data_IF_388503361166
#
_entry.id   IF_388503361166
#
_cell.length_a   1.000
_cell.length_b   1.000
_cell.length_c   1.000
_cell.angle_alpha   90.00
_cell.angle_beta   90.00
_cell.angle_gamma   90.00
#
_symmetry.space_group_name_H-M   'P 1'
#
loop_
_entity.id
_entity.type
_entity.pdbx_description
1 polymer ?
#
# COMPACT_ATOMS: atom_id res chain seq x y z
N UNK A 1 22.75 -22.64 11.77
CA UNK A 1 22.77 -21.55 12.42
C UNK A 1 21.95 -20.40 11.56
N UNK A 2 20.51 -20.08 12.03
CA UNK A 2 19.66 -19.03 10.92
C UNK A 2 20.93 -17.83 10.26
N UNK A 3 20.72 -17.97 9.09
CA UNK A 3 21.94 -17.00 8.35
C UNK A 3 20.85 -15.76 9.02
N UNK A 4 21.62 -14.78 9.29
CA UNK A 4 21.34 -13.31 9.89
C UNK A 4 20.95 -12.26 8.37
N UNK A 5 20.06 -11.54 8.76
CA UNK A 5 19.41 -11.19 7.39
C UNK A 5 20.43 -9.63 7.27
N UNK A 6 21.26 -9.20 8.16
CA UNK A 6 21.68 -8.37 7.83
C UNK A 6 23.60 -8.52 7.68
N UNK A 7 24.21 -7.84 6.73
CA UNK A 7 25.82 -8.71 6.86
C UNK A 7 26.32 -7.34 6.95
N UNK A 8 27.43 -7.55 7.08
CA UNK A 8 28.72 -6.15 6.91
C UNK A 8 29.18 -6.07 5.60
N UNK A 9 28.40 -6.71 4.13
CA UNK A 9 28.88 -6.58 2.93
C UNK A 9 28.36 -4.69 2.69
N UNK A 10 29.09 -4.24 1.51
CA UNK A 10 28.66 -2.71 1.53
C UNK A 10 27.36 -3.00 1.13
N UNK A 11 26.50 -1.25 1.41
CA UNK A 11 25.27 -0.97 1.46
C UNK A 11 25.35 0.38 1.41
N UNK A 12 24.38 0.68 0.52
CA UNK A 12 23.98 1.98 0.30
C UNK A 12 22.83 2.65 0.68
N UNK A 13 21.84 1.82 0.88
CA UNK A 13 20.28 2.81 1.84
C UNK A 13 20.71 3.52 3.12
N UNK A 14 20.64 4.16 3.42
CA UNK A 14 20.81 4.93 4.64
C UNK A 14 19.97 3.82 6.31
N UNK A 15 19.04 3.71 5.57
CA UNK A 15 18.04 3.07 6.75
C UNK A 15 18.53 1.71 6.64
N UNK A 16 19.39 0.93 6.42
CA UNK A 16 19.46 -0.54 6.38
C UNK A 16 20.72 -0.45 6.86
N UNK A 17 21.80 1.06 6.82
CA UNK A 17 23.01 1.19 7.34
C UNK A 17 22.54 1.26 8.77
N UNK A 18 21.62 2.53 9.16
CA UNK A 18 21.56 2.92 10.53
C UNK A 18 20.50 1.97 11.48
N UNK A 19 20.24 1.11 10.64
CA UNK A 19 19.25 -0.31 11.94
C UNK A 19 20.56 -1.08 12.08
N UNK A 20 21.51 -1.64 10.71
CA UNK A 20 22.77 -2.60 10.95
C UNK A 20 23.72 -2.34 11.82
N UNK A 21 23.97 -0.62 12.16
CA UNK A 21 25.07 -0.71 12.79
C UNK A 21 24.28 0.73 13.73
N UNK A 22 23.41 0.88 14.20
CA UNK A 22 22.71 1.65 15.28
C UNK A 22 23.04 0.95 16.54
N UNK A 23 23.60 1.81 17.81
CA UNK A 23 23.58 1.72 19.04
C UNK A 23 22.37 2.01 19.76
N UNK A 24 21.28 2.94 19.47
CA UNK A 24 20.32 3.51 19.89
C UNK A 24 19.30 2.33 20.25
N UNK A 25 18.74 2.55 21.61
CA UNK A 25 17.56 1.35 21.81
C UNK A 25 16.72 1.26 20.37
N UNK A 26 15.80 2.12 19.90
CA UNK A 26 15.10 2.05 18.55
C UNK A 26 15.55 1.52 17.42
N UNK A 27 17.37 1.48 17.46
CA UNK A 27 17.32 1.06 16.18
C UNK A 27 17.77 -0.40 16.54
N UNK A 28 18.58 -0.94 17.50
CA UNK A 28 18.41 -1.92 18.28
C UNK A 28 17.25 -2.90 18.00
N UNK A 29 16.02 -2.23 18.79
CA UNK A 29 14.66 -2.99 18.83
C UNK A 29 14.18 -3.05 16.72
N UNK A 30 14.67 -2.34 15.99
CA UNK A 30 14.35 -2.64 14.62
C UNK A 30 15.11 -3.19 13.89
N UNK A 31 16.08 -3.44 14.13
CA UNK A 31 17.19 -4.76 13.71
C UNK A 31 16.57 -6.33 14.71
N UNK A 32 16.32 -6.12 15.91
CA UNK A 32 15.52 -7.42 16.12
C UNK A 32 14.23 -7.75 15.49
N UNK A 33 13.39 -6.64 15.04
CA UNK A 33 11.99 -7.08 14.46
C UNK A 33 12.45 -7.27 12.87
N UNK A 34 13.23 -6.46 12.17
CA UNK A 34 13.89 -7.35 10.60
C UNK A 34 14.31 -8.46 10.78
N UNK A 35 15.11 -8.83 11.76
CA UNK A 35 15.53 -10.16 11.80
C UNK A 35 14.82 -11.54 12.49
N UNK A 36 13.76 -11.23 13.80
CA UNK A 36 12.42 -11.96 13.79
C UNK A 36 11.55 -12.68 12.24
N UNK A 37 11.17 -11.26 11.21
CA UNK A 37 10.74 -11.34 10.02
C UNK A 37 11.20 -12.40 9.34
N UNK A 38 12.96 -11.99 9.45
CA UNK A 38 13.61 -12.76 8.20
C UNK A 38 13.74 -14.35 8.70
N UNK A 39 13.30 -14.75 9.87
CA UNK A 39 12.92 -16.07 10.09
C UNK A 39 12.02 -16.93 9.51
N UNK A 40 10.91 -16.30 8.97
CA UNK A 40 10.01 -17.00 8.47
C UNK A 40 10.03 -16.48 7.21
N UNK A 41 10.50 -15.15 6.95
CA UNK A 41 10.40 -14.77 5.18
C UNK A 41 11.65 -15.45 4.41
N UNK A 42 12.65 -16.29 5.43
CA UNK A 42 13.98 -16.58 4.51
C UNK A 42 13.89 -17.51 3.44
N UNK A 43 12.41 -18.47 3.73
CA UNK A 43 12.36 -19.38 2.81
C UNK A 43 11.62 -19.03 1.29
N UNK A 44 11.04 -17.62 1.20
CA UNK A 44 10.30 -17.17 0.51
C UNK A 44 11.50 -16.47 -0.42
N UNK A 45 12.43 -15.73 -0.25
CA UNK A 45 13.55 -14.94 -0.58
C UNK A 45 14.15 -15.41 -1.27
N UNK A 46 14.03 -14.54 -2.80
CA UNK A 46 15.27 -15.26 -4.05
C UNK A 46 16.32 -14.57 -3.41
N UNK A 47 17.46 -14.62 -4.36
CA UNK A 47 18.54 -15.17 -4.04
C UNK A 47 19.51 -13.64 -4.14
N UNK A 48 18.37 -12.48 -4.68
CA UNK A 48 19.23 -10.87 -4.78
C UNK A 48 18.65 -10.23 -3.49
N UNK A 49 17.30 -10.84 -2.58
CA UNK A 49 16.98 -9.85 -1.79
C UNK A 49 17.68 -9.58 -0.85
N UNK A 50 18.88 -10.25 -0.38
CA UNK A 50 19.42 -9.60 0.40
C UNK A 50 20.53 -8.56 0.01
N UNK A 51 20.99 -8.48 -1.33
CA UNK A 51 21.54 -7.35 -2.04
C UNK A 51 20.72 -6.29 -2.63
N UNK A 52 19.72 -6.66 -2.35
CA UNK A 52 18.73 -5.58 -2.79
C UNK A 52 18.04 -4.93 -1.94
N UNK A 53 17.98 -5.34 0.11
CA UNK A 53 17.69 -4.79 0.86
C UNK A 53 18.97 -4.25 1.22
N UNK A 54 20.47 -3.92 1.09
CA UNK A 54 21.17 -3.23 1.02
C UNK A 54 21.04 -2.09 0.64
N UNK A 55 20.01 -1.82 -0.94
CA UNK A 55 20.06 -0.23 -1.81
C UNK A 55 18.74 -0.08 -1.83
N UNK A 56 17.50 -0.90 -1.15
CA UNK A 56 16.20 -0.71 -1.19
C UNK A 56 15.82 -1.07 -0.14
N UNK A 57 15.91 -0.42 1.36
CA UNK A 57 15.67 -0.94 2.28
C UNK A 57 14.13 -1.10 2.74
N UNK A 58 13.34 0.15 2.42
CA UNK A 58 11.77 -0.10 2.95
C UNK A 58 11.11 -0.94 1.87
N UNK A 59 11.18 -0.47 0.67
CA UNK A 59 10.58 -1.55 -0.24
C UNK A 59 10.91 -3.20 -0.03
N UNK A 60 11.87 -3.37 0.05
CA UNK A 60 12.04 -5.19 0.52
C UNK A 60 11.73 -5.23 2.11
N UNK A 61 11.95 -4.37 2.84
CA UNK A 61 11.26 -4.50 4.22
C UNK A 61 9.69 -4.72 4.46
N UNK A 62 9.09 -3.70 3.29
CA UNK A 62 7.75 -3.93 2.91
C UNK A 62 7.16 -5.61 2.74
N UNK A 63 8.20 -6.19 1.18
CA UNK A 63 7.71 -7.11 1.20
C UNK A 63 7.75 -8.25 1.81
N UNK A 64 9.43 -8.48 3.10
CA UNK A 64 9.38 -9.01 3.93
C UNK A 64 8.44 -8.92 4.78
N UNK A 65 7.85 -7.95 5.51
CA UNK A 65 6.76 -7.64 6.17
C UNK A 65 5.11 -8.24 6.23
N UNK A 66 4.98 -8.30 4.74
CA UNK A 66 3.93 -8.12 4.26
C UNK A 66 3.73 -9.88 4.58
N UNK A 67 4.61 -10.07 3.27
CA UNK A 67 4.66 -11.84 3.54
C UNK A 67 4.70 -12.69 4.64
N UNK A 68 5.48 -11.89 5.40
CA UNK A 68 5.64 -12.78 7.24
C UNK A 68 4.44 -12.48 7.87
N UNK A 69 3.67 -11.45 7.77
CA UNK A 69 2.11 -10.85 8.21
C UNK A 69 1.09 -12.02 7.92
N UNK A 70 1.11 -12.46 6.42
CA UNK A 70 0.33 -13.60 5.76
C UNK A 70 0.71 -14.75 6.38
N UNK A 71 2.05 -15.26 6.33
CA UNK A 71 2.37 -16.45 6.98
C UNK A 71 2.22 -16.76 8.74
N UNK A 72 2.04 -15.53 9.77
CA UNK A 72 1.53 -15.56 10.39
C UNK A 72 0.14 -15.19 10.99
N UNK A 73 -0.40 -15.10 9.57
CA UNK A 73 -1.92 -15.22 10.05
C UNK A 73 -2.87 -16.46 9.21
N UNK A 74 -1.73 -17.56 9.30
CA UNK A 74 -1.91 -19.14 9.10
C UNK A 74 -2.41 -19.00 7.62
N UNK A 75 -1.73 -18.84 6.63
CA UNK A 75 -1.84 -18.48 5.41
C UNK A 75 -0.51 -19.23 5.07
N UNK A 76 -0.55 -20.38 3.77
CA UNK A 76 -0.20 -21.11 3.50
C UNK A 76 0.74 -20.04 1.90
N UNK A 77 1.85 -19.80 1.65
CA UNK A 77 2.20 -18.71 0.80
C UNK A 77 3.15 -19.20 -0.18
N UNK A 78 2.68 -18.98 -1.13
CA UNK A 78 4.02 -19.29 -2.77
C UNK A 78 4.15 -17.67 -3.03
N UNK A 79 5.68 -17.77 -3.43
CA UNK A 79 6.37 -16.44 -4.26
C UNK A 79 6.98 -17.15 -5.33
N UNK A 80 6.42 -17.11 -6.30
CA UNK A 80 6.70 -17.40 -7.80
C UNK A 80 7.75 -16.63 -8.30
N UNK A 81 8.50 -16.59 -9.34
CA UNK A 81 9.40 -15.75 -9.73
C UNK A 81 9.44 -16.63 -11.43
N UNK A 82 9.11 -15.52 -12.50
CA UNK A 82 8.44 -14.23 -11.98
C UNK A 82 6.38 -14.13 -11.50
N UNK A 83 6.49 -13.23 -11.02
CA UNK A 83 5.28 -12.96 -10.23
C UNK A 83 4.88 -12.15 -9.47
N UNK A 84 3.78 -11.58 -9.17
CA UNK A 84 3.81 -10.86 -7.47
C UNK A 84 4.64 -11.00 -6.69
N UNK A 85 5.09 -10.79 -5.69
CA UNK A 85 5.84 -10.91 -4.35
C UNK A 85 5.32 -12.35 -3.45
N UNK A 86 3.97 -12.24 -3.53
CA UNK A 86 2.90 -12.93 -2.57
C UNK A 86 1.96 -13.57 -2.90
N UNK A 87 1.58 -15.12 -3.15
CA UNK A 87 0.10 -15.68 -3.17
C UNK A 87 -0.39 -16.45 -2.41
N UNK A 88 -1.59 -16.70 -1.55
CA UNK A 88 -2.12 -17.12 -1.02
C UNK A 88 -3.39 -18.15 -1.60
N UNK A 89 -3.91 -19.36 -1.19
CA UNK A 89 -4.88 -19.85 -1.56
C UNK A 89 -6.38 -19.23 -0.14
N UNK A 90 -7.68 -19.16 -0.41
CA UNK A 90 -8.27 -18.78 0.30
C UNK A 90 -9.52 -19.45 0.02
N UNK A 91 -10.37 -20.95 0.90
CA UNK A 91 -11.37 -20.96 0.31
C UNK A 91 -11.30 -21.85 -1.12
N UNK A 92 -9.81 -22.24 -2.11
CA UNK A 92 -9.89 -22.73 -3.24
C UNK A 92 -9.89 -21.19 -4.38
N UNK A 93 -9.81 -20.18 -3.53
CA UNK A 93 -9.36 -18.77 -4.51
C UNK A 93 -7.67 -18.73 -4.24
N UNK A 94 -7.45 -17.97 -5.26
CA UNK A 94 -6.11 -17.47 -5.20
C UNK A 94 -5.82 -16.10 -5.31
N UNK A 95 -5.40 -15.46 -4.02
CA UNK A 95 -5.05 -14.38 -3.89
C UNK A 95 -3.35 -13.81 -4.16
N UNK A 96 -2.98 -13.08 -5.02
CA UNK A 96 -2.24 -12.08 -5.01
C UNK A 96 -2.05 -10.92 -4.49
N UNK A 97 -0.86 -11.16 -4.22
CA UNK A 97 -0.09 -9.15 -3.56
C UNK A 97 0.72 -9.23 -4.22
N UNK A 98 0.77 -7.87 -4.35
CA UNK A 98 1.86 -7.26 -4.93
C UNK A 98 2.09 -6.13 -3.91
N UNK A 99 4.01 -5.78 -3.67
CA UNK A 99 3.89 -4.78 -2.79
C UNK A 99 4.67 -4.08 -2.95
N UNK A 100 3.85 -2.70 -3.13
CA UNK A 100 4.65 -1.45 -3.60
C UNK A 100 4.80 -0.43 -2.42
N UNK A 101 6.08 0.51 -2.58
CA UNK A 101 6.40 1.16 -2.01
C UNK A 101 6.77 2.33 -2.66
N UNK A 102 6.10 3.62 -3.01
CA UNK A 102 5.95 4.89 -3.23
C UNK A 102 6.94 5.58 -2.51
N UNK A 103 8.05 6.45 -3.30
CA UNK A 103 8.70 7.29 -2.53
C UNK A 103 8.00 8.94 -2.66
N UNK A 104 9.07 10.01 -2.61
CA UNK A 104 8.68 10.96 -2.46
C UNK A 104 8.57 11.34 -3.71
N UNK A 105 9.01 10.70 -4.70
CA UNK A 105 9.48 11.57 -6.44
C UNK A 105 10.59 12.03 -6.38
N UNK A 106 11.15 12.21 -7.60
CA UNK A 106 12.74 13.09 -7.97
C UNK A 106 12.49 14.22 -7.24
N UNK A 107 13.40 14.94 -6.92
CA UNK A 107 13.62 16.34 -6.56
C UNK A 107 13.21 17.50 -7.75
N UNK A 108 12.63 18.25 -7.56
CA UNK A 108 11.84 19.15 -8.36
C UNK A 108 10.96 18.48 -9.64
N UNK A 109 10.36 17.57 -9.45
CA UNK A 109 9.49 16.66 -10.92
C UNK A 109 8.45 17.35 -9.96
N UNK A 110 7.22 18.03 -10.80
CA UNK A 110 5.77 18.68 -10.24
C UNK A 110 5.16 17.84 -9.39
N UNK A 111 5.33 16.31 -9.60
CA UNK A 111 5.03 15.63 -8.63
C UNK A 111 5.62 14.73 -7.76
N UNK A 112 6.66 15.54 -7.39
CA UNK A 112 7.38 15.21 -6.12
C UNK A 112 7.03 15.78 -4.58
N UNK A 113 6.35 15.05 -3.18
CA UNK A 113 6.41 15.61 -2.57
C UNK A 113 7.40 16.27 -1.74
N UNK A 114 7.07 17.56 -1.10
CA UNK A 114 8.44 17.82 -0.65
C UNK A 114 8.45 17.46 1.01
N UNK A 115 9.85 17.07 1.46
CA UNK A 115 10.56 16.91 2.64
C UNK A 115 10.15 17.78 3.63
N UNK A 116 10.85 19.40 3.43
CA UNK A 116 11.04 20.29 4.02
C UNK A 116 9.91 21.56 4.24
N UNK A 117 8.46 21.38 4.08
CA UNK A 117 7.59 22.25 3.92
C UNK A 117 6.99 22.78 5.42
N UNK A 118 7.25 23.75 6.14
CA UNK A 118 6.49 24.10 6.72
C UNK A 118 4.96 24.67 5.87
N UNK A 119 3.66 24.48 6.10
CA UNK A 119 2.39 24.24 5.63
C UNK A 119 1.55 23.35 5.39
N UNK A 120 0.65 23.71 4.88
CA UNK A 120 -0.11 22.59 4.40
C UNK A 120 0.41 21.30 3.87
N UNK A 121 -0.19 20.12 4.40
CA UNK A 121 0.50 18.70 3.81
C UNK A 121 -0.25 18.73 2.20
N UNK A 122 0.70 18.22 1.40
CA UNK A 122 0.32 18.49 -0.18
C UNK A 122 -0.30 17.34 -0.24
N UNK A 123 -1.54 17.41 -0.03
CA UNK A 123 -2.60 15.96 0.09
C UNK A 123 -2.67 15.39 -1.42
N UNK A 124 -2.60 16.29 -2.49
CA UNK A 124 -2.88 15.88 -4.21
C UNK A 124 -1.25 15.45 -4.57
N UNK A 125 -0.40 16.27 -4.41
CA UNK A 125 0.98 15.14 -4.42
C UNK A 125 1.05 13.88 -4.02
N UNK A 126 0.73 13.42 -2.78
CA UNK A 126 0.75 12.64 -2.43
C UNK A 126 -0.22 11.38 -2.84
N UNK A 127 -1.83 11.87 -3.26
CA UNK A 127 -2.45 10.90 -4.07
C UNK A 127 -1.93 10.63 -5.17
N UNK A 128 -1.22 11.54 -5.86
CA UNK A 128 -0.54 11.40 -6.89
C UNK A 128 0.52 10.31 -7.25
N UNK A 129 1.31 10.07 -5.68
CA UNK A 129 2.34 9.21 -5.45
C UNK A 129 1.48 7.72 -5.74
N UNK A 130 0.40 7.51 -4.88
CA UNK A 130 -0.12 6.08 -5.35
C UNK A 130 -0.54 6.20 -6.62
N UNK A 131 -1.58 6.94 -7.17
CA UNK A 131 -1.90 6.56 -8.24
C UNK A 131 -0.79 5.90 -9.16
N UNK A 132 0.37 6.97 -9.03
CA UNK A 132 1.66 6.65 -10.19
C UNK A 132 2.07 5.39 -9.97
N UNK A 133 2.51 4.75 -9.08
CA UNK A 133 2.84 3.80 -8.31
C UNK A 133 2.51 2.14 -9.39
N UNK A 134 0.79 2.67 -8.55
CA UNK A 134 -0.36 1.75 -9.15
C UNK A 134 0.03 1.39 -10.86
N UNK A 135 -0.37 2.40 -11.41
CA UNK A 135 -0.16 3.08 -12.66
C UNK A 135 1.08 2.39 -13.47
N UNK A 136 2.28 2.64 -13.06
CA UNK A 136 3.58 1.70 -13.30
C UNK A 136 3.71 0.33 -13.88
N UNK A 137 3.54 0.14 -12.32
CA UNK A 137 3.22 -1.61 -11.47
C UNK A 137 2.29 -2.16 -12.69
N UNK A 138 0.86 -1.90 -12.98
CA UNK A 138 0.16 -2.57 -14.20
C UNK A 138 0.74 -2.49 -14.89
N UNK A 139 1.64 -1.09 -15.80
CA UNK A 139 1.65 -1.45 -17.32
C UNK A 139 2.80 -2.06 -17.34
N UNK A 140 3.57 -2.32 -16.67
CA UNK A 140 5.00 -3.33 -16.41
C UNK A 140 4.97 -4.38 -16.65
N UNK A 141 3.93 -5.38 -15.57
CA UNK A 141 4.28 -6.41 -14.96
C UNK A 141 3.19 -7.32 -15.20
N UNK A 142 1.50 -6.80 -14.70
CA UNK A 142 0.52 -7.69 -14.75
C UNK A 142 0.72 -8.19 -16.48
N UNK A 143 0.61 -7.96 -17.10
CA UNK A 143 0.25 -8.20 -18.57
C UNK A 143 1.16 -9.52 -18.89
N UNK A 144 2.78 -9.34 -18.45
CA UNK A 144 4.00 -10.51 -18.45
C UNK A 144 3.33 -11.58 -17.70
N UNK A 145 3.38 -11.54 -16.36
CA UNK A 145 2.67 -12.52 -15.21
C UNK A 145 1.28 -13.51 -15.87
N UNK A 146 0.45 -12.62 -16.69
CA UNK A 146 -0.48 -13.39 -17.28
C UNK A 146 0.01 -14.14 -18.59
N UNK A 147 0.95 -13.34 -19.15
CA UNK A 147 1.45 -14.17 -20.22
C UNK A 147 2.58 -15.46 -19.77
N UNK A 148 2.75 -15.32 -19.21
CA UNK A 148 3.66 -16.32 -18.22
C UNK A 148 2.91 -17.63 -17.69
N UNK A 149 1.51 -17.55 -17.45
CA UNK A 149 0.95 -18.00 -16.56
C UNK A 149 1.15 -18.23 -15.09
N UNK A 150 1.70 -17.33 -14.66
CA UNK A 150 1.74 -17.47 -13.28
C UNK A 150 0.55 -16.76 -12.46
N UNK A 151 -0.18 -15.51 -12.84
CA UNK A 151 -1.50 -15.40 -12.64
C UNK A 151 -2.54 -15.57 -13.68
N UNK A 152 -3.77 -15.64 -13.62
CA UNK A 152 -4.73 -15.82 -14.56
C UNK A 152 -6.04 -14.85 -14.55
N UNK A 153 -6.32 -15.02 -15.15
CA UNK A 153 -7.47 -13.69 -14.98
C UNK A 153 -8.58 -14.06 -14.09
N UNK A 154 -9.01 -15.08 -13.75
CA UNK A 154 -9.95 -15.71 -12.40
C UNK A 154 -9.08 -15.43 -11.09
N UNK A 155 -7.68 -15.02 -11.33
CA UNK A 155 -6.94 -14.70 -9.71
C UNK A 155 -7.42 -13.52 -9.02
N UNK A 156 -7.31 -13.43 -8.00
CA UNK A 156 -8.00 -12.04 -6.97
C UNK A 156 -6.69 -11.45 -6.78
N UNK A 157 -6.36 -9.92 -7.56
CA UNK A 157 -5.21 -9.68 -7.49
C UNK A 157 -5.33 -7.98 -6.59
N UNK A 158 -4.58 -8.05 -4.98
CA UNK A 158 -4.55 -7.01 -4.60
C UNK A 158 -3.08 -6.37 -4.58
N UNK A 159 -3.03 -4.85 -4.82
CA UNK A 159 -1.86 -3.80 -4.50
C UNK A 159 -1.77 -3.70 -3.51
N UNK A 160 -0.57 -3.82 -2.65
CA UNK A 160 -0.15 -3.52 -1.21
C UNK A 160 0.78 -2.49 -1.12
N UNK A 161 0.34 -1.54 -0.72
CA UNK A 161 1.04 -0.18 -0.93
C UNK A 161 1.34 0.04 0.67
N UNK A 162 3.07 0.37 0.77
CA UNK A 162 3.13 0.86 1.47
C UNK A 162 3.97 2.65 1.36
N UNK A 163 3.58 3.31 1.92
CA UNK A 163 3.59 5.01 0.98
C UNK A 163 4.57 5.27 2.62
N UNK A 164 5.39 4.95 3.41
CA UNK A 164 5.96 5.40 4.27
C UNK A 164 7.33 6.07 3.89
N UNK A 165 7.91 6.05 3.15
CA UNK A 165 8.61 7.07 2.28
C UNK A 165 8.11 8.62 1.51
N UNK A 166 7.04 8.35 1.73
CA UNK A 166 5.75 9.67 1.09
C UNK A 166 6.46 10.47 2.73
N UNK A 167 6.70 12.05 2.23
CA UNK A 167 6.70 12.30 3.01
C UNK A 167 5.46 13.01 3.95
N UNK A 168 4.66 13.24 5.15
CA UNK A 168 3.46 13.91 5.34
C UNK A 168 2.15 12.43 5.42
N UNK A 169 2.75 11.54 4.38
CA UNK A 169 1.75 10.35 4.46
C UNK A 169 1.43 9.97 6.07
N UNK A 170 2.33 10.08 7.05
CA UNK A 170 2.13 9.26 8.55
C UNK A 170 0.92 10.25 9.10
N UNK A 171 0.68 11.32 8.34
CA UNK A 171 -0.39 12.55 9.15
C UNK A 171 -1.83 11.77 8.52
N UNK A 172 -2.28 11.23 9.27
CA UNK A 172 -3.68 10.91 8.49
C UNK A 172 -4.79 11.52 8.14
N UNK A 173 -5.48 11.68 7.01
CA UNK A 173 -6.46 12.22 6.16
C UNK A 173 -7.88 11.74 5.93
N UNK A 174 -8.61 12.66 5.97
CA UNK A 174 -10.71 12.03 6.17
C UNK A 174 -10.79 12.79 4.32
N UNK A 175 -11.60 11.48 3.54
CA UNK A 175 -11.30 9.65 4.13
C UNK A 175 -9.38 9.76 3.72
N UNK A 176 -9.06 8.97 4.23
CA UNK A 176 -7.76 7.94 4.20
C UNK A 176 -7.63 8.22 2.75
N UNK A 177 -6.02 8.15 2.57
CA UNK A 177 -5.57 8.64 1.14
C UNK A 177 -5.87 7.27 0.25
N UNK A 178 -5.38 6.13 0.51
CA UNK A 178 -5.91 4.87 -0.43
C UNK A 178 -7.62 4.30 -0.61
N UNK A 179 -8.21 5.41 0.39
CA UNK A 179 -9.53 5.54 -0.14
C UNK A 179 -9.79 6.74 -1.17
N UNK A 180 -9.12 7.58 -1.26
CA UNK A 180 -9.25 8.90 -2.49
C UNK A 180 -8.63 8.09 -3.26
N UNK A 181 -7.75 7.37 -3.44
CA UNK A 181 -6.62 6.98 -4.78
C UNK A 181 -7.80 5.63 -5.52
N UNK A 182 -8.57 5.33 -4.24
CA UNK A 182 -9.39 3.83 -4.47
C UNK A 182 -10.70 4.72 -5.16
N UNK A 183 -11.50 5.53 -4.69
CA UNK A 183 -12.97 5.95 -5.15
C UNK A 183 -13.15 7.41 -5.00
N UNK A 184 -12.33 8.25 -5.85
CA UNK A 184 -12.80 9.86 -6.50
C UNK A 184 -13.06 10.53 -5.18
N UNK A 185 -12.69 9.87 -4.10
CA UNK A 185 -13.33 10.47 -2.82
C UNK A 185 -12.02 12.00 -2.37
N UNK A 186 -13.04 12.97 -2.55
CA UNK A 186 -12.12 14.46 -2.23
C UNK A 186 -12.62 14.91 -0.66
N UNK A 187 -11.96 16.06 -0.01
CA UNK A 187 -12.32 16.30 1.43
C UNK A 187 -13.36 16.10 1.61
N UNK A 188 -14.23 16.32 3.20
CA UNK A 188 -15.40 15.83 3.96
C UNK A 188 -15.48 17.13 3.72
N UNK A 189 -17.02 16.83 3.37
CA UNK A 189 -18.37 18.27 3.35
C UNK A 189 -18.66 17.76 4.25
N UNK A 190 -19.14 18.96 5.28
CA UNK A 190 -20.27 18.73 6.24
C UNK A 190 -21.19 19.89 6.42
N UNK A 191 -21.94 19.49 6.19
CA UNK A 191 -23.92 20.53 6.24
C UNK A 191 -24.33 20.50 7.50
N UNK A 192 -24.55 21.85 7.75
CA UNK A 192 -24.67 22.40 9.30
C UNK A 192 -26.21 23.04 8.95
N UNK A 193 -26.90 23.39 10.09
CA UNK A 193 -28.32 23.87 9.71
C UNK A 193 -28.06 25.54 9.38
N UNK A 194 -29.11 26.04 9.56
CA UNK A 194 -29.16 27.41 9.31
C UNK A 194 -28.79 27.92 10.19
N UNK A 195 -28.51 27.89 11.45
CA UNK A 195 -28.64 28.26 13.18
C UNK A 195 -26.65 27.91 13.12
N UNK A 196 -26.24 27.05 12.01
CA UNK A 196 -24.87 26.25 12.28
C UNK A 196 -24.69 25.67 14.02
N UNK A 197 -25.60 25.46 14.40
CA UNK A 197 -25.39 24.78 15.61
C UNK A 197 -25.43 23.07 15.96
N UNK A 198 -26.31 22.62 14.66
CA UNK A 198 -25.80 21.03 14.24
C UNK A 198 -25.34 20.70 13.18
N UNK A 199 -24.64 19.53 13.07
CA UNK A 199 -23.88 18.79 11.86
C UNK A 199 -26.03 18.13 11.42
N UNK A 200 -25.97 18.48 10.41
CA UNK A 200 -27.25 17.45 9.57
C UNK A 200 -26.69 16.86 8.49
N UNK A 201 -25.64 16.53 7.86
CA UNK A 201 -25.38 15.62 6.83
C UNK A 201 -23.89 15.77 6.89
N UNK A 202 -22.68 14.79 6.86
CA UNK A 202 -21.03 14.68 6.24
C UNK A 202 -21.34 14.06 5.22
N UNK A 203 -20.34 14.09 3.84
CA UNK A 203 -20.21 13.25 3.02
C UNK A 203 -18.98 14.31 2.45
N UNK A 204 -18.63 13.62 1.50
CA UNK A 204 -16.96 13.64 0.70
C UNK A 204 -17.70 14.35 -0.73
N UNK A 205 -16.59 15.29 -1.05
CA UNK A 205 -16.38 15.99 -2.46
C UNK A 205 -16.22 14.73 -3.41
N UNK A 206 -16.71 14.81 -4.51
CA UNK A 206 -16.63 14.21 -5.42
C UNK A 206 -14.69 14.87 -6.06
N UNK A 207 -14.12 13.78 -6.75
CA UNK A 207 -12.79 14.24 -6.98
C UNK A 207 -12.17 13.58 -8.19
N UNK A 208 -12.59 13.66 -9.25
CA UNK A 208 -12.73 12.64 -10.60
C UNK A 208 -11.12 12.85 -11.22
N UNK A 209 -10.52 13.85 -10.89
CA UNK A 209 -9.15 13.93 -11.27
C UNK A 209 -7.89 15.07 -10.28
N UNK A 210 -7.10 14.51 -10.33
CA UNK A 210 -5.62 15.88 -9.57
C UNK A 210 -4.92 16.58 -11.12
N UNK A 211 -4.68 17.57 -10.75
CA UNK A 211 -4.10 17.98 -11.71
C UNK A 211 -2.87 17.99 -11.54
N UNK A 212 -1.48 17.30 -12.66
CA UNK A 212 -0.15 17.60 -12.70
C UNK A 212 0.37 18.34 -13.14
N UNK A 213 0.99 19.36 -12.06
CA UNK A 213 1.63 20.62 -12.51
C UNK A 213 2.19 20.16 -14.05
N UNK A 214 2.37 21.47 -15.19
CA UNK A 214 3.02 21.47 -16.22
C UNK A 214 4.50 20.88 -16.10
N UNK A 215 4.84 20.54 -16.98
CA UNK A 215 6.88 20.29 -17.19
C UNK A 215 6.84 21.38 -18.41
N UNK A 216 7.72 22.35 -18.32
CA UNK A 216 8.40 23.42 -19.00
C UNK A 216 8.81 22.31 -20.49
N UNK A 217 8.44 22.85 -21.75
CA UNK A 217 7.59 24.10 -21.69
C UNK A 217 6.29 24.17 -21.98
N UNK A 218 5.88 22.78 -21.52
CA UNK A 218 4.13 22.61 -21.57
C UNK A 218 3.35 24.05 -20.34
N UNK A 219 2.11 24.90 -20.74
CA UNK A 219 1.59 25.87 -19.92
C UNK A 219 0.14 24.91 -19.17
N UNK A 220 0.00 23.59 -19.42
CA UNK A 220 -1.23 23.52 -19.03
C UNK A 220 -1.27 21.97 -17.79
N UNK A 221 -1.17 22.10 -17.14
CA UNK A 221 -1.45 20.57 -15.92
C UNK A 221 -2.07 19.33 -16.60
N UNK A 222 -1.59 18.40 -16.38
CA UNK A 222 -1.93 16.97 -17.28
C UNK A 222 -3.19 16.47 -15.93
N UNK A 223 -4.40 16.11 -16.60
CA UNK A 223 -5.44 15.75 -15.65
C UNK A 223 -5.15 14.07 -15.16
N UNK A 224 -4.81 13.74 -13.95
CA UNK A 224 -4.75 12.52 -13.96
C UNK A 224 -5.79 12.22 -13.07
N UNK A 225 -6.47 11.11 -13.62
CA UNK A 225 -8.24 9.92 -13.18
C UNK A 225 -7.34 9.64 -11.98
N UNK A 226 -8.22 10.27 -10.72
CA UNK A 226 -8.35 9.15 -9.52
C UNK A 226 -9.70 8.05 -9.45
N UNK A 227 -9.60 7.33 -8.28
CA UNK A 227 -10.60 5.88 -8.33
C UNK A 227 -10.35 5.21 -9.16
N UNK A 228 -9.19 4.27 -9.00
CA UNK A 228 -8.29 3.27 -9.86
C UNK A 228 -9.85 2.51 -9.72
N UNK A 229 -10.47 2.42 -9.20
CA UNK A 229 -11.59 1.00 -9.34
C UNK A 229 -12.68 1.74 -10.36
N UNK A 230 -13.15 2.85 -10.77
CA UNK A 230 -13.76 3.37 -11.63
C UNK A 230 -13.32 3.53 -12.78
N UNK A 231 -12.06 2.91 -13.27
CA UNK A 231 -11.82 3.34 -14.42
C UNK A 231 -11.30 1.88 -15.33
N UNK A 232 -11.71 1.74 -16.25
CA UNK A 232 -11.63 0.11 -16.89
C UNK A 232 -10.53 -0.73 -17.23
N UNK A 233 -9.69 -0.41 -17.15
CA UNK A 233 -8.16 -0.74 -17.06
C UNK A 233 -7.89 -1.10 -15.68
N UNK A 234 -8.33 -0.67 -14.80
CA UNK A 234 -7.92 -1.97 -13.35
C UNK A 234 -8.99 -2.73 -13.14
N UNK A 235 -9.98 -3.27 -13.98
CA UNK A 235 -11.01 -4.14 -13.50
C UNK A 235 -10.64 -5.51 -12.85
N UNK A 236 -9.06 -5.58 -13.84
CA UNK A 236 -8.39 -6.73 -12.59
C UNK A 236 -8.16 -6.83 -11.46
N UNK A 237 -7.62 -5.44 -11.24
CA UNK A 237 -7.59 -5.33 -9.39
C UNK A 237 -8.73 -5.39 -8.11
N UNK A 238 -8.70 -6.35 -7.59
CA UNK A 238 -9.97 -6.69 -6.63
C UNK A 238 -9.58 -6.30 -5.49
N UNK A 239 -8.53 -5.07 -5.09
CA UNK A 239 -8.25 -4.67 -3.86
C UNK A 239 -7.14 -3.94 -3.54
N UNK A 240 -7.15 -2.89 -3.16
CA UNK A 240 -5.93 -2.14 -3.05
C UNK A 240 -5.45 -2.35 -0.81
N UNK A 241 -4.44 -2.54 -0.11
CA UNK A 241 -3.73 -2.69 0.58
C UNK A 241 -3.33 -1.77 1.06
N UNK A 242 -3.29 -0.77 2.02
CA UNK A 242 -2.40 0.04 2.47
C UNK A 242 -2.04 -0.20 3.87
N UNK A 243 -0.67 -0.14 4.23
CA UNK A 243 0.08 0.10 5.58
C UNK A 243 1.61 0.90 5.59
N UNK A 244 1.56 1.62 7.21
CA UNK A 244 2.31 2.91 6.87
C UNK A 244 3.43 2.12 7.86
N UNK A 245 3.90 1.05 7.68
CA UNK A 245 5.27 0.53 8.81
C UNK A 245 6.29 0.84 7.87
N UNK A 246 7.13 0.62 8.63
CA UNK A 246 8.79 0.81 8.22
C UNK A 246 9.34 -0.08 10.03
N UNK A 247 10.44 -0.50 9.39
CA UNK A 247 11.10 -1.21 10.96
C UNK A 247 11.12 -0.57 12.49
N UNK A 248 11.04 0.09 12.45
CA UNK A 248 10.99 1.51 14.14
C UNK A 248 9.93 1.31 14.47
N UNK A 249 8.94 2.24 13.48
CA UNK A 249 8.10 2.53 13.87
C UNK A 249 6.50 1.53 13.85
N UNK A 250 6.89 0.48 13.10
CA UNK A 250 5.58 -0.22 12.73
C UNK A 250 4.96 -0.94 14.02
N UNK A 251 3.38 -1.62 14.18
CA UNK A 251 2.67 -2.22 15.22
C UNK A 251 3.48 -2.84 15.90
N UNK A 252 2.91 -3.21 17.05
CA UNK A 252 2.99 -4.45 18.02
C UNK A 252 2.47 -5.34 17.28
N UNK A 253 2.02 -5.19 17.01
CA UNK A 253 0.92 -6.38 15.91
C UNK A 253 1.02 -6.46 15.02
N UNK A 254 1.71 -7.36 13.98
CA UNK A 254 1.46 -7.34 12.64
C UNK A 254 0.67 -7.28 11.94
N UNK A 255 0.25 -6.12 10.91
CA UNK A 255 -1.02 -6.44 10.06
C UNK A 255 -1.96 -5.14 10.84
N UNK A 256 -2.13 -4.85 12.33
CA UNK A 256 -3.10 -4.04 12.69
C UNK A 256 -3.08 -3.03 12.33
N UNK A 257 -2.01 -2.67 11.26
CA UNK A 257 -2.50 -1.09 10.95
C UNK A 257 -3.00 -1.34 9.22
N UNK A 258 -3.32 -2.15 8.70
CA UNK A 258 -2.96 -2.45 7.60
C UNK A 258 -5.04 -1.64 7.18
N UNK A 259 -5.29 -1.55 5.71
CA UNK A 259 -6.19 -0.83 5.61
C UNK A 259 -6.70 -1.69 4.41
N UNK A 260 -7.79 -2.71 4.28
CA UNK A 260 -7.97 -3.12 3.26
C UNK A 260 -9.14 -3.01 2.14
N UNK A 261 -9.44 -2.01 1.48
CA UNK A 261 -10.24 -1.24 0.63
C UNK A 261 -10.39 -2.43 -1.11
N UNK A 262 -11.68 -2.99 -0.87
CA UNK A 262 -12.42 -3.71 -1.91
C UNK A 262 -12.77 -3.51 -3.25
N UNK A 263 -12.12 -3.48 -4.53
CA UNK A 263 -12.93 -2.72 -5.76
C UNK A 263 -14.61 -3.74 -5.95
N UNK A 264 -15.68 -2.70 -5.84
CA UNK A 264 -16.78 -2.92 -6.65
C UNK A 264 -16.72 -3.25 -7.80
N UNK A 265 -15.74 -2.92 -8.39
CA UNK A 265 -15.79 -3.27 -10.19
C UNK A 265 -14.95 -4.35 -10.66
N UNK A 266 -14.18 -4.99 -9.70
CA UNK A 266 -13.41 -6.49 -10.04
C UNK A 266 -13.97 -7.34 -11.04
N UNK A 267 -13.20 -7.22 -11.67
CA UNK A 267 -13.64 -8.96 -12.94
C UNK A 267 -14.23 -10.13 -11.49
N UNK A 268 -13.10 -9.95 -10.77
CA UNK A 268 -12.58 -10.85 -9.86
C UNK A 268 -12.95 -10.41 -8.33
N UNK A 269 -14.14 -10.38 -7.66
CA UNK A 269 -14.19 -10.08 -6.08
C UNK A 269 -13.28 -10.45 -5.37
N UNK A 270 -12.92 -9.65 -4.44
CA UNK A 270 -12.83 -10.69 -3.00
C UNK A 270 -13.40 -11.75 -2.64
N UNK A 271 -12.93 -12.70 -1.97
CA UNK A 271 -13.80 -14.07 -1.63
C UNK A 271 -14.60 -13.50 -0.63
N UNK A 272 -15.87 -13.93 0.05
CA UNK A 272 -16.41 -14.04 1.20
C UNK A 272 -16.21 -14.45 2.47
N UNK A 273 -15.52 -12.75 2.99
CA UNK A 273 -15.26 -13.39 4.36
C UNK A 273 -13.62 -13.35 4.91
N UNK A 274 -13.11 -13.01 3.03
CA UNK A 274 -11.54 -13.04 3.48
C UNK A 274 -11.58 -11.26 3.81
N UNK A 275 -10.64 -11.14 5.39
CA UNK A 275 -10.18 -9.70 5.68
C UNK A 275 -8.98 -10.23 6.30
N UNK A 276 -7.89 -9.49 6.37
CA UNK A 276 -7.03 -8.99 6.97
C UNK A 276 -7.27 -8.41 8.50
N UNK A 277 -6.32 -8.67 9.41
CA UNK A 277 -6.40 -8.07 10.70
C UNK A 277 -6.21 -6.50 10.54
N UNK A 278 -6.30 -5.02 11.15
CA UNK A 278 -6.54 -3.90 10.80
C UNK A 278 -7.81 -3.55 10.39
N UNK A 279 -8.23 -3.02 9.50
CA UNK A 279 -8.87 -1.80 8.93
C UNK A 279 -10.12 -2.73 7.67
N UNK A 280 -11.02 -3.22 7.50
CA UNK A 280 -11.13 -3.57 6.66
C UNK A 280 -12.48 -2.44 6.32
N UNK A 281 -12.26 -1.99 4.68
CA UNK A 281 -13.84 -0.91 4.20
C UNK A 281 -14.06 -1.68 3.74
N UNK A 282 -15.76 -1.73 4.02
CA UNK A 282 -16.72 -2.20 3.58
C UNK A 282 -17.52 -1.16 2.46
N UNK A 283 -17.35 -1.55 1.22
CA UNK A 283 -17.91 -0.66 0.24
C UNK A 283 -18.91 -0.88 -0.45
N UNK A 284 -20.13 -0.02 -0.39
CA UNK A 284 -21.18 -0.13 -1.25
C UNK A 284 -21.64 0.81 -2.29
N UNK A 285 -22.32 0.55 -3.18
CA UNK A 285 -22.83 1.05 -4.50
C UNK A 285 -24.05 1.62 -4.00
N UNK A 286 -24.16 3.55 -4.42
CA UNK A 286 -25.61 3.53 -4.03
C UNK A 286 -25.37 4.22 -5.61
N UNK A 287 -26.92 4.56 -5.40
CA UNK A 287 -27.55 5.44 -7.56
C UNK A 287 -26.66 5.88 -7.68
N UNK A 288 -25.96 7.00 -6.67
CA UNK A 288 -24.56 8.56 -7.53
C UNK A 288 -23.66 8.50 -6.95
N UNK A 289 -23.24 7.50 -5.68
CA UNK A 289 -22.27 7.74 -4.73
C UNK A 289 -21.82 5.71 -4.27
N UNK A 290 -20.61 6.36 -3.01
CA UNK A 290 -20.51 5.12 -2.52
C UNK A 290 -20.65 5.60 -0.75
N UNK A 291 -21.05 4.27 -0.32
CA UNK A 291 -21.21 4.49 0.84
C UNK A 291 -19.69 3.66 1.56
N UNK A 292 -18.75 4.27 2.24
CA UNK A 292 -18.14 3.58 3.01
C UNK A 292 -17.56 3.24 4.24
N UNK A 293 -17.93 2.02 5.01
CA UNK A 293 -17.76 2.03 6.31
C UNK A 293 -16.38 1.42 6.90
N UNK A 294 -15.78 1.91 7.89
CA UNK A 294 -14.53 0.96 8.07
C UNK A 294 -14.78 -0.20 9.39
N UNK A 295 -14.33 -1.43 8.88
CA UNK A 295 -14.75 -2.37 9.99
C UNK A 295 -13.52 -2.65 10.68
N UNK A 296 -12.85 -2.61 11.88
CA UNK A 296 -11.92 -3.21 12.31
C UNK A 296 -12.15 -4.77 12.78
N UNK A 297 -11.44 -5.39 12.24
CA UNK A 297 -10.94 -6.72 11.80
C UNK A 297 -9.78 -7.19 12.91
N UNK A 298 -9.64 -7.59 13.97
CA UNK A 298 -9.18 -8.52 15.03
C UNK A 298 -8.42 -9.45 14.02
N UNK A 299 -6.97 -9.70 14.85
CA UNK A 299 -5.94 -10.66 14.42
C UNK A 299 -7.02 -12.23 14.40
N UNK A 300 -6.83 -12.78 13.72
CA UNK A 300 -7.65 -14.16 13.39
C UNK A 300 -6.91 -15.34 14.69
N UNK A 301 -7.93 -15.43 15.31
CA UNK A 301 -7.60 -16.83 16.40
C UNK A 301 -7.19 -18.00 15.96
N UNK A 302 -5.49 -18.41 15.91
CA UNK A 302 -5.40 -19.42 15.23
C UNK A 302 -5.89 -20.72 15.97
N UNK A 303 -6.98 -21.41 15.93
CA UNK A 303 -7.07 -22.51 16.93
C UNK A 303 -6.74 -24.15 16.39
#
# INVERSE_FOLDING_TARGET
MATSLFTDDEASDPGYIAIRDGIDPRLKSARARCEYLWIFFRHHADNEFRTELRRAFDARYWEMYLTTTLILSGFEVICPKPGPDVGIIYRGQRIWFEAIAPDCGDPGKPDSVPKDVCGLVPEEKIILRYLNSISTKYKDQYSRWLAAGTVSNKDVMIYAINPWEIPWDHRDSNPPRILQAAYNAGPQNVGVDPTGMKIIETGYEFRGFITKAPKPPDKDGTKIPTGVFQQREYAWLSGLLCSRTDAVTGPAELGADFQLVPSLNAAVSLPAGFRLQGTYYATEKKENSYKVEPIAVPRPTIF
#
